data_IF_985961589150
#
_entry.id   IF_985961589150
#
_cell.length_a   1.000
_cell.length_b   1.000
_cell.length_c   1.000
_cell.angle_alpha   90.00
_cell.angle_beta   90.00
_cell.angle_gamma   90.00
#
_symmetry.space_group_name_H-M   'P 1'
#
loop_
_entity.id
_entity.type
_entity.pdbx_description
1 polymer ?
#
# COMPACT_ATOMS: atom_id res chain seq x y z
N UNK A 1 -19.78 14.24 11.14
CA UNK A 1 -18.57 13.93 10.40
C UNK A 1 -18.07 12.61 10.35
N UNK A 2 -18.17 11.70 9.89
CA UNK A 2 -16.74 10.51 9.92
C UNK A 2 -15.24 11.13 10.32
N UNK A 3 -14.99 10.92 10.99
CA UNK A 3 -13.26 11.35 11.82
C UNK A 3 -12.43 10.21 10.61
N UNK A 4 -12.21 10.56 9.64
CA UNK A 4 -11.44 9.85 8.93
C UNK A 4 -10.10 8.85 9.60
N UNK A 5 -9.91 9.78 10.95
CA UNK A 5 -8.67 9.57 11.26
C UNK A 5 -8.50 8.68 12.40
N UNK A 6 -9.70 8.54 12.87
CA UNK A 6 -9.81 7.54 13.62
C UNK A 6 -9.66 6.14 12.92
N UNK A 7 -10.06 5.97 12.20
CA UNK A 7 -9.69 4.41 10.58
C UNK A 7 -7.92 4.67 10.67
N UNK A 8 -7.39 5.53 10.94
CA UNK A 8 -5.68 5.87 10.41
C UNK A 8 -5.62 5.91 9.49
N UNK A 9 -5.37 4.81 8.36
CA UNK A 9 -4.95 4.24 7.58
C UNK A 9 -5.72 3.94 6.39
N UNK A 10 -6.91 3.50 6.92
CA UNK A 10 -8.18 3.20 5.50
C UNK A 10 -8.57 4.90 5.29
N UNK A 11 -7.77 4.92 4.06
CA UNK A 11 -9.27 6.42 3.56
C UNK A 11 -10.24 5.84 2.02
N UNK A 12 -10.78 6.54 1.98
CA UNK A 12 -11.70 6.78 0.94
C UNK A 12 -10.91 8.07 0.29
N UNK A 13 -10.53 7.51 -1.00
CA UNK A 13 -9.89 8.32 -2.21
C UNK A 13 -10.11 8.95 -3.15
N UNK A 14 -11.09 8.10 -3.42
CA UNK A 14 -12.33 8.52 -4.97
C UNK A 14 -12.42 9.64 -5.11
N UNK A 15 -12.03 10.94 -3.98
CA UNK A 15 -12.69 12.48 -4.35
C UNK A 15 -11.70 12.96 -4.08
N UNK A 16 -11.35 14.44 -4.93
CA UNK A 16 -10.69 15.29 -4.42
C UNK A 16 -10.18 16.25 -3.19
N UNK A 17 -10.06 15.40 -2.27
CA UNK A 17 -10.72 15.81 -0.67
C UNK A 17 -9.58 16.50 -0.45
N UNK A 18 -8.84 17.86 -0.50
CA UNK A 18 -7.49 18.40 0.09
C UNK A 18 -7.52 17.87 1.76
N UNK A 19 -8.08 17.55 2.46
CA UNK A 19 -7.40 16.91 3.91
C UNK A 19 -6.86 15.79 3.70
N UNK A 20 -7.99 14.48 2.36
CA UNK A 20 -7.67 13.22 2.91
C UNK A 20 -6.03 13.38 1.77
N UNK A 21 -5.76 14.58 0.89
CA UNK A 21 -4.73 14.37 0.11
C UNK A 21 -3.51 14.74 0.89
N UNK A 22 -3.92 16.11 2.20
CA UNK A 22 -2.42 16.34 2.72
C UNK A 22 -2.54 14.88 3.86
N UNK A 23 -3.26 14.29 4.68
CA UNK A 23 -2.77 13.01 5.27
C UNK A 23 -1.70 12.04 4.69
N UNK A 24 -2.68 12.09 3.43
CA UNK A 24 -1.38 11.04 2.57
C UNK A 24 -0.06 11.38 2.21
N UNK A 25 -0.03 12.71 2.45
CA UNK A 25 1.55 13.25 1.84
C UNK A 25 1.88 13.36 3.21
N UNK A 26 1.53 14.08 4.52
CA UNK A 26 2.02 13.54 5.60
C UNK A 26 2.90 12.63 5.57
N UNK A 27 1.81 11.89 5.57
CA UNK A 27 2.44 9.99 6.23
C UNK A 27 3.59 9.31 5.19
N UNK A 28 3.36 9.16 3.97
CA UNK A 28 3.55 8.69 2.80
C UNK A 28 4.54 9.37 1.89
N UNK A 29 4.54 10.63 2.16
CA UNK A 29 5.17 11.50 1.35
C UNK A 29 4.74 11.96 -0.31
N UNK A 30 4.56 13.08 -1.04
CA UNK A 30 4.09 13.34 -1.90
C UNK A 30 4.05 12.84 -3.14
N UNK A 31 3.66 12.47 -4.18
CA UNK A 31 4.36 11.53 -5.42
C UNK A 31 5.46 11.74 -5.94
N UNK A 32 5.90 10.80 -6.36
CA UNK A 32 7.49 10.98 -6.72
C UNK A 32 7.52 11.63 -8.28
N UNK A 33 7.80 12.50 -8.62
CA UNK A 33 8.50 13.38 -9.16
C UNK A 33 8.05 12.50 -11.31
N UNK A 34 8.07 12.83 -12.43
CA UNK A 34 8.72 12.12 -13.51
C UNK A 34 9.30 11.40 -13.50
N UNK A 35 10.39 12.19 -13.47
CA UNK A 35 11.83 12.28 -13.16
C UNK A 35 12.44 10.86 -12.24
N UNK A 36 11.81 11.02 -11.00
CA UNK A 36 12.34 9.81 -9.81
C UNK A 36 11.65 8.73 -10.65
N UNK A 37 10.23 8.85 -10.92
CA UNK A 37 9.59 7.52 -11.63
C UNK A 37 10.24 6.87 -12.79
N UNK A 38 10.96 7.66 -13.32
CA UNK A 38 11.77 7.18 -14.66
C UNK A 38 12.63 6.51 -13.86
N UNK A 39 13.31 7.02 -12.89
CA UNK A 39 14.91 6.44 -12.68
C UNK A 39 14.75 4.99 -11.60
N UNK A 40 13.47 4.47 -11.04
CA UNK A 40 12.99 3.76 -9.77
C UNK A 40 12.67 2.65 -10.98
N UNK A 41 11.68 2.66 -12.13
CA UNK A 41 11.42 2.60 -13.36
C UNK A 41 9.73 1.75 -13.18
N UNK A 42 9.51 2.62 -12.38
CA UNK A 42 8.39 2.42 -12.43
C UNK A 42 7.36 2.69 -10.65
N UNK A 43 6.36 3.49 -10.43
CA UNK A 43 6.05 3.05 -9.07
C UNK A 43 4.49 2.41 -8.51
N UNK A 44 3.95 2.19 -9.90
CA UNK A 44 3.13 1.09 -9.58
C UNK A 44 3.00 -0.38 -10.03
N UNK A 45 2.47 -1.56 -9.28
CA UNK A 45 2.54 -2.55 -9.34
C UNK A 45 1.62 -3.22 -10.14
N UNK A 46 1.86 -4.53 -10.75
CA UNK A 46 0.86 -5.17 -11.69
C UNK A 46 -0.31 -5.29 -11.06
N UNK A 47 -1.43 -5.56 -11.54
CA UNK A 47 -2.40 -5.84 -10.62
C UNK A 47 -1.98 -6.90 -9.61
N UNK A 48 -2.79 -7.17 -8.37
CA UNK A 48 -2.32 -8.05 -7.30
C UNK A 48 -3.69 -8.58 -7.18
N UNK A 49 -3.91 -10.03 -7.37
CA UNK A 49 -5.05 -10.70 -6.49
C UNK A 49 -5.16 -10.63 -4.86
N UNK A 50 -6.06 -10.62 -4.22
CA UNK A 50 -6.25 -10.65 -2.81
C UNK A 50 -6.15 -12.37 -2.46
N UNK A 51 -5.45 -12.69 -1.62
CA UNK A 51 -6.25 -14.17 -1.20
C UNK A 51 -7.06 -13.67 -0.22
N UNK A 52 -6.75 -12.96 0.89
CA UNK A 52 -7.68 -12.29 2.18
C UNK A 52 -6.76 -11.20 3.09
N UNK A 53 -7.78 -11.05 3.45
CA UNK A 53 -6.88 -9.25 4.27
C UNK A 53 -8.08 -9.73 5.62
N UNK A 54 -7.47 -7.84 6.18
CA UNK A 54 -8.43 -7.57 7.65
C UNK A 54 -10.05 -7.87 7.54
N UNK A 55 -10.76 -7.97 8.25
CA UNK A 55 -11.79 -7.49 8.23
C UNK A 55 -12.78 -6.00 7.70
N UNK A 56 -11.61 -4.77 8.25
CA UNK A 56 -12.38 -3.81 7.38
C UNK A 56 -12.27 -3.78 6.31
N UNK A 57 -11.07 -4.22 5.18
CA UNK A 57 -11.20 -4.54 4.13
C UNK A 57 -11.84 -5.31 3.54
N UNK A 58 -11.86 -6.49 3.91
CA UNK A 58 -13.01 -7.24 3.80
C UNK A 58 -14.74 -7.18 4.12
N UNK A 59 -14.91 -6.22 4.53
CA UNK A 59 -16.39 -5.73 4.76
C UNK A 59 -16.35 -4.64 3.36
N UNK A 60 -15.25 -4.03 2.77
CA UNK A 60 -15.83 -2.98 1.83
C UNK A 60 -15.45 -4.21 0.26
N UNK A 61 -14.81 -4.83 0.45
CA UNK A 61 -14.85 -6.10 -0.69
C UNK A 61 -15.80 -6.73 -1.07
N UNK A 62 -16.33 -7.21 0.27
CA UNK A 62 -17.92 -7.88 -0.12
C UNK A 62 -18.76 -7.69 -0.74
N UNK A 63 -18.39 -6.14 -0.98
CA UNK A 63 -20.06 -4.96 -1.38
C UNK A 63 -19.92 -5.16 -3.02
N UNK A 64 -18.59 -5.52 -3.72
CA UNK A 64 -18.58 -6.01 -4.79
C UNK A 64 -18.13 -7.47 -5.15
N UNK A 65 -19.31 -7.24 -6.43
CA UNK A 65 -19.20 -8.99 -6.24
C UNK A 65 -18.17 -9.35 -7.73
N UNK A 66 -17.07 -8.54 -7.88
CA UNK A 66 -15.97 -8.87 -8.95
C UNK A 66 -14.36 -9.53 -7.88
N UNK A 67 -14.03 -10.39 -8.75
CA UNK A 67 -12.55 -10.55 -7.90
C UNK A 67 -11.98 -9.75 -7.31
N UNK A 68 -11.46 -9.80 -6.26
CA UNK A 68 -10.69 -9.06 -5.33
C UNK A 68 -9.40 -8.95 -5.82
N UNK A 69 -9.42 -7.18 -5.93
CA UNK A 69 -7.72 -6.93 -6.75
C UNK A 69 -7.43 -5.55 -5.99
N UNK A 70 -5.82 -5.52 -5.75
CA UNK A 70 -5.34 -4.39 -5.12
C UNK A 70 -3.97 -4.25 -6.19
N UNK A 71 -3.51 -2.65 -6.29
CA UNK A 71 -2.17 -2.20 -6.84
C UNK A 71 -1.96 -1.75 -5.86
N UNK A 72 -0.66 -1.04 -5.92
CA UNK A 72 0.37 -0.69 -4.96
C UNK A 72 1.16 0.43 -5.06
N UNK A 73 0.97 1.48 -4.68
CA UNK A 73 1.45 2.73 -5.40
C UNK A 73 3.28 2.83 -4.79
N UNK A 74 4.30 3.31 -4.89
CA UNK A 74 5.50 3.45 -4.10
C UNK A 74 5.43 5.07 -3.78
N UNK A 75 5.33 5.41 -2.62
CA UNK A 75 5.84 6.56 -2.20
C UNK A 75 7.23 7.22 -1.68
N UNK A 76 7.67 8.64 -1.35
CA UNK A 76 9.01 8.74 -0.84
C UNK A 76 9.23 7.86 0.53
N UNK A 77 8.33 8.28 1.32
CA UNK A 77 7.94 6.87 2.87
C UNK A 77 7.20 6.50 3.32
N UNK A 78 6.42 5.31 1.83
CA UNK A 78 6.17 4.20 2.35
C UNK A 78 4.92 3.67 0.97
N UNK A 79 3.80 3.01 0.99
CA UNK A 79 3.34 2.96 -0.10
C UNK A 79 1.50 2.98 0.20
N UNK A 80 1.04 2.81 -0.68
CA UNK A 80 -0.61 2.83 -0.69
C UNK A 80 -0.71 1.77 -1.14
N UNK A 81 -1.74 0.94 -0.87
CA UNK A 81 -2.83 0.01 -1.22
C UNK A 81 -3.19 0.34 -1.66
N UNK A 82 -4.01 0.38 -3.11
CA UNK A 82 -5.34 1.04 -3.82
C UNK A 82 -6.26 -0.57 -3.98
N UNK A 83 -7.77 -0.31 -3.52
CA UNK A 83 -8.61 -1.05 -3.96
C UNK A 83 -9.69 -0.29 -4.68
N UNK A 84 -10.42 -1.34 -5.32
CA UNK A 84 -12.24 -0.88 -5.30
C UNK A 84 -13.22 -1.21 -4.45
N UNK A 85 -14.01 -0.80 -4.14
CA UNK A 85 -15.45 -1.26 -3.44
C UNK A 85 -16.49 -0.18 -4.23
N UNK A 86 -17.30 -1.19 -5.10
CA UNK A 86 -18.72 -0.57 -6.03
C UNK A 86 -17.96 0.74 -7.04
N UNK A 87 -18.19 1.82 -6.67
CA UNK A 87 -17.32 2.84 -7.55
C UNK A 87 -16.73 3.94 -6.58
N UNK A 88 -16.15 3.59 -5.57
CA UNK A 88 -15.17 3.94 -4.99
C UNK A 88 -13.82 3.48 -4.80
N UNK A 89 -13.01 4.51 -4.32
CA UNK A 89 -11.61 4.06 -4.69
C UNK A 89 -11.08 4.10 -3.14
N UNK A 90 -10.61 3.22 -2.42
CA UNK A 90 -9.90 3.21 -1.17
C UNK A 90 -8.66 2.75 -1.09
N UNK A 91 -7.44 3.58 -0.14
CA UNK A 91 -6.38 2.97 -0.15
C UNK A 91 -6.05 3.05 1.51
N UNK A 92 -5.05 1.95 1.78
CA UNK A 92 -4.57 2.07 3.11
C UNK A 92 -3.16 2.45 2.46
N UNK A 93 -2.72 3.06 3.55
CA UNK A 93 -1.62 4.46 3.49
C UNK A 93 -0.80 4.02 4.35
N UNK A 94 0.57 2.94 4.15
CA UNK A 94 1.09 2.36 5.24
C UNK A 94 2.73 2.95 4.61
N UNK A 95 3.36 3.57 5.78
CA UNK A 95 4.66 4.48 5.99
C UNK A 95 5.85 3.29 6.36
N UNK A 96 6.43 3.55 5.69
CA UNK A 96 7.61 1.79 5.86
C UNK A 96 7.94 1.73 7.64
N UNK A 97 7.86 2.54 7.88
CA UNK A 97 8.49 2.28 9.33
C UNK A 97 7.28 1.35 10.05
N UNK A 98 5.89 1.39 9.53
CA UNK A 98 4.97 0.38 10.16
C UNK A 98 4.86 -0.42 9.07
N UNK A 99 5.55 -0.58 8.02
CA UNK A 99 5.04 -1.56 6.91
C UNK A 99 5.91 -2.98 7.13
N UNK A 100 5.03 -4.09 6.92
CA UNK A 100 5.91 -5.57 7.19
C UNK A 100 5.47 -6.50 6.11
N UNK A 101 6.43 -6.76 5.42
CA UNK A 101 6.06 -7.41 4.77
C UNK A 101 6.92 -9.20 4.65
N UNK A 102 6.04 -9.75 4.35
CA UNK A 102 6.52 -11.72 4.81
C UNK A 102 6.29 -12.18 3.22
N UNK A 103 7.12 -13.17 2.94
CA UNK A 103 7.03 -13.78 1.69
C UNK A 103 6.46 -15.10 2.25
N UNK A 104 5.37 -15.43 2.27
CA UNK A 104 4.53 -16.77 3.13
C UNK A 104 4.94 -18.13 1.09
N UNK A 105 4.45 -18.87 1.94
CA UNK A 105 4.41 -20.69 0.75
C UNK A 105 3.23 -20.17 -0.13
N UNK A 106 3.55 -20.69 -1.20
CA UNK A 106 2.50 -21.04 -2.25
C UNK A 106 2.38 -19.73 -2.73
N UNK A 107 3.46 -19.49 -3.21
CA UNK A 107 3.82 -17.33 -3.62
C UNK A 107 2.37 -16.36 -3.10
N UNK A 108 2.56 -16.17 -1.76
CA UNK A 108 1.83 -15.42 -1.00
C UNK A 108 2.58 -14.83 -0.65
N UNK A 109 2.56 -13.17 -0.57
CA UNK A 109 2.95 -12.25 -0.11
C UNK A 109 1.80 -11.39 1.06
N UNK A 110 2.33 -11.18 2.40
CA UNK A 110 1.20 -10.65 3.57
C UNK A 110 2.44 -9.43 3.63
N UNK A 111 1.00 -8.24 3.38
CA UNK A 111 1.28 -7.20 3.84
C UNK A 111 0.90 -6.57 5.19
N UNK A 112 1.59 -6.06 6.25
CA UNK A 112 0.74 -5.90 7.67
C UNK A 112 1.17 -4.52 7.86
N UNK A 113 0.07 -3.82 8.69
CA UNK A 113 0.37 -2.38 9.12
C UNK A 113 -1.17 -2.34 10.41
N UNK A 114 -0.12 -2.19 11.44
CA UNK A 114 -1.17 -2.19 12.81
C UNK A 114 -2.14 -3.29 12.40
N UNK A 115 -3.74 -3.25 12.73
CA UNK A 115 -3.66 -4.28 12.60
C UNK A 115 -4.91 -5.01 10.85
N UNK A 116 -4.24 -4.38 9.90
CA UNK A 116 -4.46 -3.96 9.19
C UNK A 116 -3.59 -5.49 7.93
N UNK A 117 -4.44 -6.06 7.45
CA UNK A 117 -3.39 -6.70 6.25
C UNK A 117 -4.05 -7.29 5.38
N UNK A 118 -3.28 -7.86 4.28
CA UNK A 118 -3.73 -7.84 2.92
C UNK A 118 -2.66 -8.98 2.46
N UNK A 119 -2.98 -9.71 2.26
CA UNK A 119 -2.27 -11.11 1.46
C UNK A 119 -2.62 -11.29 -0.08
N UNK A 120 -1.43 -11.21 -0.61
CA UNK A 120 -1.87 -11.19 -2.36
C UNK A 120 -0.90 -12.44 -2.84
N UNK A 121 -1.44 -12.93 -4.25
CA UNK A 121 -0.89 -13.98 -4.95
C UNK A 121 0.32 -13.55 -5.82
N UNK A 122 1.58 -14.02 -5.64
CA UNK A 122 2.70 -13.50 -6.05
C UNK A 122 2.59 -14.18 -7.50
N UNK A 123 2.28 -14.50 -8.64
CA UNK A 123 2.28 -15.81 -9.03
C UNK A 123 3.27 -15.52 -10.79
N UNK A 124 3.85 -14.35 -10.49
CA UNK A 124 4.67 -14.12 -11.87
C UNK A 124 6.32 -13.54 -11.07
N UNK A 125 6.70 -12.85 -12.29
CA UNK A 125 8.02 -12.33 -12.10
C UNK A 125 8.06 -10.71 -11.63
N UNK A 126 7.15 -10.11 -12.50
CA UNK A 126 7.01 -8.64 -12.41
C UNK A 126 6.54 -8.18 -10.92
N UNK A 127 5.54 -9.37 -10.19
CA UNK A 127 5.09 -9.02 -8.91
C UNK A 127 6.17 -8.79 -7.89
N UNK A 128 7.35 -10.36 -8.11
CA UNK A 128 8.24 -10.52 -7.35
C UNK A 128 9.14 -9.30 -7.45
N UNK A 129 9.30 -8.84 -8.58
CA UNK A 129 10.34 -7.17 -8.62
C UNK A 129 9.70 -6.42 -8.21
N UNK A 130 8.35 -6.23 -8.52
CA UNK A 130 7.56 -5.11 -7.45
C UNK A 130 8.15 -4.75 -5.90
N UNK A 131 7.80 -5.81 -5.37
CA UNK A 131 8.19 -6.48 -4.12
C UNK A 131 9.67 -6.41 -3.90
N UNK A 132 10.21 -6.56 -4.59
CA UNK A 132 11.48 -6.32 -4.77
C UNK A 132 11.87 -4.42 -4.24
N UNK A 133 11.47 -4.21 -5.04
CA UNK A 133 11.42 -2.47 -4.65
C UNK A 133 11.18 -1.74 -3.75
N UNK A 134 9.70 -2.38 -3.58
CA UNK A 134 9.33 -1.72 -1.95
C UNK A 134 10.34 -2.19 -1.04
N UNK A 135 10.88 -3.67 -0.65
CA UNK A 135 11.88 -3.64 0.42
C UNK A 135 12.91 -2.59 -0.02
N UNK A 136 13.61 -2.27 -1.15
CA UNK A 136 14.98 -1.45 -1.38
C UNK A 136 14.17 -0.37 -0.51
N UNK A 137 13.42 0.78 -1.26
CA UNK A 137 12.67 2.09 -0.69
C UNK A 137 12.64 1.85 0.88
N UNK A 138 12.29 0.67 1.50
CA UNK A 138 12.00 0.64 2.86
C UNK A 138 13.65 0.97 3.28
N UNK A 139 14.43 0.01 3.35
CA UNK A 139 16.07 0.11 3.40
C UNK A 139 16.46 1.26 3.26
N UNK A 140 16.55 2.20 2.21
CA UNK A 140 16.80 3.67 2.03
C UNK A 140 16.05 4.47 2.56
N UNK A 141 15.21 3.92 3.30
CA UNK A 141 13.76 5.09 3.97
C UNK A 141 14.42 4.36 5.85
N UNK A 142 14.44 3.84 5.94
CA UNK A 142 15.06 3.38 7.23
C UNK A 142 16.49 3.95 8.06
N UNK A 143 16.25 4.42 9.51
CA UNK A 143 17.36 5.19 9.69
C UNK A 143 18.61 4.18 10.13
N UNK A 144 19.77 4.53 10.48
CA UNK A 144 20.58 3.51 10.57
C UNK A 144 20.76 3.64 12.36
N UNK A 145 20.00 3.14 12.84
CA UNK A 145 19.68 3.10 14.48
C UNK A 145 20.93 2.16 15.11
N UNK A 146 21.56 1.66 14.02
CA UNK A 146 22.87 1.33 14.53
C UNK A 146 24.41 2.15 14.98
N UNK A 147 24.32 3.31 13.92
CA UNK A 147 25.13 4.05 14.54
C UNK A 147 24.61 5.57 15.41
N UNK A 148 23.71 5.35 16.09
CA UNK A 148 23.32 6.16 17.08
C UNK A 148 23.70 5.06 18.27
N UNK A 149 24.17 4.16 18.56
CA UNK A 149 24.64 3.67 19.11
C UNK A 149 26.34 3.62 20.24
#
# INVERSE_FOLDING_TARGET
MINVYLYLMLLNISYNNKEVKREIEKTVGKPFSLQKRWKIGGIGSPKLLIDSCSLDISNLLILDQNIDKCNIELRPKGIIVHFRSLLETYGLIIPYYKLKIYKGKAKIYSIYMDNYFIKVISDNDNIRKFFKKIANQKILNTPSSFEDI
#
